data_IF_553517167574
#
_entry.id   IF_553517167574
#
_cell.length_a   1.000
_cell.length_b   1.000
_cell.length_c   1.000
_cell.angle_alpha   90.00
_cell.angle_beta   90.00
_cell.angle_gamma   90.00
#
_symmetry.space_group_name_H-M   'P 1'
#
loop_
_entity.id
_entity.type
_entity.pdbx_description
1 polymer ?
#
# COMPACT_ATOMS: atom_id res chain seq x y z
N UNK A 1 -22.81 -6.28 -0.47
CA UNK A 1 -23.21 -5.08 -0.09
C UNK A 1 -23.84 -5.15 1.39
N UNK A 2 -24.68 -6.04 1.57
CA UNK A 2 -25.48 -5.37 3.42
C UNK A 2 -24.35 -5.61 3.80
N UNK A 3 -23.38 -6.24 4.40
CA UNK A 3 -22.65 -6.73 5.25
C UNK A 3 -21.52 -4.97 5.26
N UNK A 4 -21.16 -4.33 4.26
CA UNK A 4 -20.34 -3.53 3.55
C UNK A 4 -21.35 -2.33 4.25
N UNK A 5 -22.61 -2.17 4.36
CA UNK A 5 -23.42 -1.13 4.46
C UNK A 5 -23.44 -1.38 6.53
N UNK A 6 -23.50 -2.53 6.72
CA UNK A 6 -23.37 -2.96 8.46
C UNK A 6 -22.05 -2.42 9.31
N UNK A 7 -21.29 -2.83 8.35
CA UNK A 7 -19.49 -2.63 8.96
C UNK A 7 -19.56 -0.97 8.80
N UNK A 8 -19.75 -0.10 7.73
CA UNK A 8 -19.99 1.31 7.48
C UNK A 8 -20.75 1.88 8.73
N UNK A 9 -21.87 1.33 9.21
CA UNK A 9 -22.51 1.80 9.88
C UNK A 9 -22.23 1.86 11.60
N UNK A 10 -21.41 0.46 11.82
CA UNK A 10 -20.43 0.23 13.07
C UNK A 10 -19.26 0.83 13.10
N UNK A 11 -18.58 1.30 12.27
CA UNK A 11 -16.90 2.25 12.08
C UNK A 11 -18.12 3.59 12.42
N UNK A 12 -18.86 4.15 11.62
CA UNK A 12 -19.62 5.07 12.02
C UNK A 12 -19.99 5.45 13.52
N UNK A 13 -20.71 4.51 14.14
CA UNK A 13 -20.79 4.99 15.45
C UNK A 13 -19.25 4.92 16.39
N UNK A 14 -18.83 4.19 16.03
CA UNK A 14 -17.63 4.43 16.77
C UNK A 14 -16.22 5.29 16.84
N UNK A 15 -16.85 6.18 15.37
CA UNK A 15 -16.03 6.96 15.15
C UNK A 15 -16.12 8.10 15.30
N UNK A 16 -17.45 8.24 15.33
CA UNK A 16 -18.63 9.29 15.90
C UNK A 16 -18.02 10.51 17.01
N UNK A 17 -17.23 9.60 17.78
CA UNK A 17 -17.13 10.85 18.91
C UNK A 17 -15.56 11.75 18.34
N UNK A 18 -15.04 10.95 17.78
CA UNK A 18 -13.77 12.08 17.02
C UNK A 18 -13.72 11.84 15.98
N UNK A 19 -15.18 12.73 15.31
CA UNK A 19 -15.27 12.99 13.49
C UNK A 19 -14.27 13.98 13.69
N UNK A 20 -13.86 15.51 14.73
CA UNK A 20 -13.39 16.12 14.02
C UNK A 20 -11.97 15.77 14.47
N UNK A 21 -11.09 15.04 14.71
CA UNK A 21 -9.51 14.61 14.71
C UNK A 21 -10.00 14.01 13.44
N UNK A 22 -10.58 13.15 12.76
CA UNK A 22 -10.82 12.54 11.82
C UNK A 22 -11.34 13.21 10.19
N UNK A 23 -11.57 14.43 10.84
CA UNK A 23 -11.49 15.58 9.77
C UNK A 23 -10.39 16.47 9.58
N UNK A 24 -9.67 16.86 10.29
CA UNK A 24 -8.00 17.36 10.39
C UNK A 24 -7.17 16.46 9.53
N UNK A 25 -7.18 15.11 10.12
CA UNK A 25 -6.64 14.29 9.43
C UNK A 25 -6.67 14.06 7.98
N UNK A 26 -7.97 14.05 7.56
CA UNK A 26 -8.47 13.69 6.34
C UNK A 26 -7.58 14.79 5.26
N UNK A 27 -8.12 16.60 6.21
CA UNK A 27 -7.70 17.56 5.59
C UNK A 27 -6.10 17.53 5.74
N UNK A 28 -5.20 17.20 6.32
CA UNK A 28 -3.86 16.99 6.63
C UNK A 28 -3.22 16.27 5.23
N UNK A 29 -3.95 14.67 5.14
CA UNK A 29 -3.45 13.45 4.52
C UNK A 29 -3.83 14.36 2.96
N UNK A 30 -4.78 15.34 2.54
CA UNK A 30 -5.22 16.48 1.46
C UNK A 30 -3.89 17.37 0.80
N UNK A 31 -3.71 17.91 1.91
CA UNK A 31 -2.49 18.87 1.86
C UNK A 31 -0.93 17.74 1.55
N UNK A 32 -0.69 16.99 2.49
CA UNK A 32 0.20 16.10 2.45
C UNK A 32 0.05 15.31 0.25
N UNK A 33 -0.78 14.79 0.41
CA UNK A 33 -1.18 14.67 -1.29
C UNK A 33 -0.80 15.53 -2.21
N UNK A 34 -1.37 16.77 -1.92
CA UNK A 34 -1.21 17.49 -2.74
C UNK A 34 0.52 18.42 -2.32
N UNK A 35 1.27 18.15 -1.68
CA UNK A 35 2.61 18.14 -1.44
C UNK A 35 3.19 17.87 -2.29
N UNK A 36 2.62 16.19 -1.61
CA UNK A 36 3.62 15.13 -2.71
C UNK A 36 3.63 15.00 -4.09
N UNK A 37 2.44 15.55 -4.38
CA UNK A 37 1.72 15.52 -5.97
C UNK A 37 3.23 16.58 -6.96
N UNK A 38 2.97 17.91 -6.16
CA UNK A 38 3.27 18.86 -7.22
C UNK A 38 5.30 19.28 -6.59
N UNK A 39 5.86 18.62 -5.68
CA UNK A 39 7.37 18.51 -5.20
C UNK A 39 7.71 18.48 -6.62
N UNK A 40 7.56 17.15 -7.75
CA UNK A 40 8.51 17.06 -8.47
C UNK A 40 8.61 18.11 -9.70
N UNK A 41 7.70 18.51 -9.47
CA UNK A 41 7.12 20.02 -11.12
C UNK A 41 8.34 20.72 -10.23
N UNK A 42 8.29 21.62 -8.94
CA UNK A 42 8.85 22.34 -8.61
C UNK A 42 11.06 21.97 -8.78
N UNK A 43 11.11 20.80 -8.37
CA UNK A 43 12.18 19.91 -8.69
C UNK A 43 12.93 19.87 -10.18
N UNK A 44 11.40 20.10 -11.19
CA UNK A 44 12.17 20.05 -12.58
C UNK A 44 12.63 21.60 -13.20
N UNK A 45 11.74 22.51 -12.48
CA UNK A 45 11.98 24.14 -12.54
C UNK A 45 13.40 24.27 -11.63
N UNK A 46 13.32 23.89 -10.34
CA UNK A 46 14.86 23.91 -10.23
C UNK A 46 16.05 23.61 -11.01
N UNK A 47 15.80 22.60 -11.91
CA UNK A 47 16.63 22.08 -13.03
C UNK A 47 16.83 23.23 -13.74
N UNK A 48 15.83 23.18 -14.21
CA UNK A 48 15.82 24.11 -15.11
C UNK A 48 16.27 25.70 -15.13
N UNK A 49 16.18 26.76 -14.12
CA UNK A 49 16.66 27.38 -13.90
C UNK A 49 18.14 27.34 -13.54
N UNK A 50 18.63 26.28 -12.86
CA UNK A 50 20.13 25.69 -12.70
C UNK A 50 20.54 25.90 -14.17
N UNK A 51 20.06 25.23 -15.31
CA UNK A 51 20.42 25.03 -16.31
C UNK A 51 20.54 26.46 -16.96
N UNK A 52 19.43 27.55 -17.34
CA UNK A 52 19.67 28.56 -17.29
C UNK A 52 20.48 29.81 -16.41
N UNK A 53 20.77 29.07 -15.13
CA UNK A 53 21.96 29.81 -14.50
C UNK A 53 23.25 29.59 -14.98
N UNK A 54 23.99 28.02 -15.53
CA UNK A 54 24.67 28.09 -15.92
C UNK A 54 25.32 28.28 -17.62
N UNK A 55 24.14 28.34 -17.93
CA UNK A 55 23.99 29.02 -19.49
C UNK A 55 24.73 30.48 -19.57
N UNK A 56 23.37 30.81 -18.78
CA UNK A 56 24.02 32.35 -18.47
C UNK A 56 25.27 33.21 -18.37
N UNK A 57 26.24 31.82 -17.12
CA UNK A 57 27.10 32.23 -16.52
C UNK A 57 28.46 32.12 -17.25
N UNK A 58 28.46 30.67 -18.40
CA UNK A 58 29.36 30.59 -19.64
C UNK A 58 29.41 32.03 -20.46
N UNK A 59 27.92 32.69 -21.03
CA UNK A 59 27.80 33.41 -22.20
C UNK A 59 28.63 34.67 -21.37
N UNK A 60 29.66 34.80 -21.99
CA UNK A 60 30.93 36.35 -21.42
C UNK A 60 30.06 37.78 -21.20
N UNK A 61 29.06 37.91 -22.20
CA UNK A 61 27.97 38.91 -22.35
C UNK A 61 26.72 38.88 -21.18
N UNK A 62 25.98 38.32 -20.64
CA UNK A 62 24.88 37.73 -19.95
C UNK A 62 25.58 37.42 -18.21
N UNK A 63 27.17 37.24 -17.99
CA UNK A 63 27.31 37.03 -16.90
C UNK A 63 27.17 37.67 -15.67
N UNK A 64 26.76 38.90 -15.60
CA UNK A 64 26.76 40.12 -14.83
C UNK A 64 25.62 40.06 -14.44
N UNK A 65 24.13 39.72 -15.40
CA UNK A 65 22.69 39.20 -15.10
C UNK A 65 22.73 38.03 -14.28
N UNK A 66 23.36 37.16 -14.91
CA UNK A 66 23.70 35.53 -13.87
C UNK A 66 23.28 35.59 -12.20
N UNK A 67 21.82 35.37 -11.99
CA UNK A 67 21.40 35.32 -10.37
C UNK A 67 20.76 34.31 -9.28
N UNK A 68 21.38 33.76 -8.61
CA UNK A 68 21.24 32.31 -7.86
C UNK A 68 19.78 33.23 -7.46
N UNK A 69 19.21 33.70 -7.30
CA UNK A 69 18.02 34.08 -6.50
C UNK A 69 16.81 33.51 -6.87
N UNK A 70 16.03 33.24 -7.97
CA UNK A 70 15.52 31.96 -8.54
C UNK A 70 15.20 30.85 -8.02
N UNK A 71 16.32 29.80 -8.25
CA UNK A 71 17.21 28.99 -8.35
C UNK A 71 16.76 28.78 -6.68
N UNK A 72 17.18 29.54 -5.47
CA UNK A 72 17.27 29.13 -4.13
C UNK A 72 16.01 29.61 -3.96
N UNK A 73 14.90 30.08 -4.69
CA UNK A 73 13.57 30.68 -3.75
C UNK A 73 13.06 29.11 -4.36
N UNK A 74 13.10 28.92 -6.02
CA UNK A 74 12.51 27.36 -6.00
C UNK A 74 12.72 26.32 -5.34
N UNK A 75 13.68 26.28 -4.93
CA UNK A 75 14.67 25.06 -3.95
C UNK A 75 14.00 25.48 -2.71
N UNK A 76 13.91 26.45 -2.29
CA UNK A 76 12.92 26.52 -1.01
C UNK A 76 11.58 25.97 -0.99
N UNK A 77 11.26 26.42 -1.76
CA UNK A 77 9.82 25.86 -1.70
C UNK A 77 9.46 24.64 -2.13
N UNK A 78 10.80 23.99 -3.15
CA UNK A 78 10.60 22.46 -2.92
C UNK A 78 10.72 21.94 -1.43
N UNK A 79 11.69 22.07 -0.89
CA UNK A 79 12.18 21.50 0.44
C UNK A 79 10.95 22.26 1.58
N UNK A 80 10.55 22.83 1.31
CA UNK A 80 9.05 23.69 1.83
C UNK A 80 7.59 22.54 1.80
N UNK A 81 7.78 22.45 0.58
CA UNK A 81 6.49 21.32 0.08
C UNK A 81 6.98 19.68 0.72
N UNK A 82 8.10 19.28 0.61
CA UNK A 82 8.90 18.04 1.87
C UNK A 82 8.13 17.67 2.99
N UNK A 83 8.80 19.13 3.59
CA UNK A 83 8.27 19.44 5.22
C UNK A 83 6.85 19.64 5.51
N UNK A 84 6.01 19.83 4.30
CA UNK A 84 4.71 20.09 4.85
C UNK A 84 4.20 18.68 4.63
N UNK A 85 4.62 17.97 3.52
CA UNK A 85 4.40 16.50 3.54
C UNK A 85 4.55 15.74 4.80
N UNK A 86 5.76 15.44 4.87
CA UNK A 86 6.30 15.21 6.02
C UNK A 86 5.64 15.40 7.48
N UNK A 87 5.50 16.38 7.87
CA UNK A 87 4.69 17.52 9.27
C UNK A 87 3.40 16.64 8.58
N UNK A 88 2.70 16.72 8.07
CA UNK A 88 1.38 16.64 7.68
C UNK A 88 0.99 14.73 7.78
N UNK A 89 1.66 14.40 7.18
CA UNK A 89 1.82 13.10 7.32
C UNK A 89 2.13 11.76 9.19
N UNK A 90 2.89 12.93 9.27
CA UNK A 90 3.32 12.64 10.73
C UNK A 90 1.84 13.08 11.53
N UNK A 91 1.69 13.68 11.67
CA UNK A 91 0.66 14.62 12.24
C UNK A 91 -0.61 13.78 12.22
N UNK A 92 -1.04 13.12 11.13
CA UNK A 92 -1.96 12.35 10.52
C UNK A 92 -1.60 11.03 10.98
N UNK A 93 -0.88 10.03 10.99
CA UNK A 93 -0.34 9.14 11.54
C UNK A 93 -0.51 8.86 12.96
N UNK A 94 -0.24 10.35 13.98
CA UNK A 94 -0.37 10.28 15.31
C UNK A 94 -1.82 10.18 15.90
N UNK A 95 -2.59 10.97 14.98
CA UNK A 95 -4.39 11.40 15.51
C UNK A 95 -4.48 9.82 14.95
N UNK A 96 -4.56 9.01 13.97
CA UNK A 96 -5.34 8.54 13.61
C UNK A 96 -4.61 7.03 14.34
N UNK A 97 -3.79 6.78 14.89
CA UNK A 97 -3.13 6.13 15.48
C UNK A 97 -3.81 6.25 17.27
N UNK A 98 -4.08 7.37 17.28
CA UNK A 98 -4.75 7.50 18.53
C UNK A 98 -6.08 7.53 18.75
N UNK A 99 -6.84 7.77 17.65
CA UNK A 99 -8.37 7.66 16.93
C UNK A 99 -8.78 6.34 17.17
N UNK A 100 -7.92 5.33 16.14
CA UNK A 100 -7.90 3.98 16.34
C UNK A 100 -7.90 3.24 18.10
N UNK A 101 -6.80 3.87 18.93
CA UNK A 101 -6.30 3.18 19.90
C UNK A 101 -7.72 3.03 20.89
N UNK A 102 -8.17 4.62 21.02
CA UNK A 102 -9.34 4.93 22.10
C UNK A 102 -10.53 3.66 21.49
N UNK A 103 -10.73 4.28 19.62
CA UNK A 103 -12.06 3.54 19.66
C UNK A 103 -11.99 1.99 19.91
N UNK A 104 -10.90 1.41 19.33
CA UNK A 104 -10.56 -0.07 20.05
C UNK A 104 -10.93 -0.22 21.20
N UNK A 105 -10.16 0.62 22.24
CA UNK A 105 -10.67 0.63 23.64
C UNK A 105 -11.60 0.17 23.96
N UNK A 106 -12.53 1.90 23.39
CA UNK A 106 -13.98 1.34 23.72
C UNK A 106 -14.91 0.42 23.27
N UNK A 107 -14.55 -0.48 21.78
CA UNK A 107 -15.09 -1.41 21.16
C UNK A 107 -14.91 -2.72 22.34
N UNK A 108 -13.94 -2.45 23.44
CA UNK A 108 -13.13 -3.89 23.75
C UNK A 108 -14.30 -4.26 24.84
N UNK A 109 -14.14 -2.42 25.88
CA UNK A 109 -14.92 -2.78 27.05
C UNK A 109 -16.24 -2.79 27.14
N UNK A 110 -16.95 -2.02 25.31
CA UNK A 110 -17.99 -2.56 25.02
C UNK A 110 -18.49 -4.01 25.02
N UNK A 111 -17.72 -4.47 24.14
CA UNK A 111 -17.72 -6.13 24.52
C UNK A 111 -18.00 -6.83 25.48
N UNK A 112 -17.00 -6.57 26.02
CA UNK A 112 -16.83 -7.06 27.83
C UNK A 112 -18.19 -7.05 28.60
N UNK A 113 -18.79 -5.67 28.38
CA UNK A 113 -19.50 -5.02 29.21
C UNK A 113 -21.14 -6.27 28.93
N UNK A 114 -21.23 -6.52 27.04
CA UNK A 114 -22.31 -6.83 26.49
C UNK A 114 -22.23 -8.55 27.23
N UNK A 115 -21.08 -9.19 26.91
CA UNK A 115 -20.25 -10.57 27.45
C UNK A 115 -20.73 -10.78 28.94
N UNK A 116 -20.55 -9.73 29.72
CA UNK A 116 -20.81 -9.97 31.18
C UNK A 116 -22.69 -10.09 31.44
N UNK A 117 -23.18 -9.63 29.99
CA UNK A 117 -24.60 -9.47 30.36
C UNK A 117 -25.41 -10.53 29.71
N UNK A 118 -24.69 -11.50 29.18
CA UNK A 118 -25.51 -12.51 28.15
C UNK A 118 -25.85 -13.83 29.11
N UNK A 119 -26.67 -14.25 28.91
CA UNK A 119 -27.54 -15.64 29.50
C UNK A 119 -26.60 -16.75 29.49
N UNK A 120 -26.34 -17.38 30.67
CA UNK A 120 -25.78 -18.58 30.14
C UNK A 120 -25.65 -19.98 29.18
N UNK A 121 -27.08 -19.55 28.73
CA UNK A 121 -27.47 -20.51 27.30
C UNK A 121 -26.52 -20.05 26.09
N UNK A 122 -26.21 -19.01 25.84
CA UNK A 122 -25.08 -18.23 25.35
C UNK A 122 -23.55 -19.24 25.08
N UNK A 123 -23.32 -18.99 26.57
CA UNK A 123 -21.80 -19.67 27.02
C UNK A 123 -22.05 -21.26 26.59
N UNK A 124 -23.33 -22.36 26.68
CA UNK A 124 -23.11 -23.57 26.81
C UNK A 124 -23.59 -23.77 25.46
N UNK A 125 -24.03 -22.96 23.99
CA UNK A 125 -23.85 -23.14 22.68
C UNK A 125 -22.42 -22.63 22.03
N UNK A 126 -22.04 -22.03 22.75
CA UNK A 126 -20.41 -21.76 21.86
C UNK A 126 -19.20 -21.69 22.70
N UNK A 127 -18.64 -22.12 21.76
CA UNK A 127 -16.37 -22.49 22.50
C UNK A 127 -16.15 -21.37 23.07
N UNK A 128 -15.38 -21.70 24.54
CA UNK A 128 -14.60 -20.28 24.84
C UNK A 128 -13.13 -19.83 24.04
N UNK A 129 -13.25 -20.98 23.14
CA UNK A 129 -12.24 -20.40 22.44
C UNK A 129 -12.68 -19.04 21.06
N UNK A 130 -14.32 -19.53 20.37
CA UNK A 130 -15.00 -18.75 19.63
C UNK A 130 -14.91 -17.41 20.35
N UNK A 131 -15.12 -17.32 21.81
CA UNK A 131 -15.81 -16.31 22.34
C UNK A 131 -14.19 -15.35 22.89
N UNK A 132 -13.20 -16.07 22.70
CA UNK A 132 -11.96 -15.16 23.30
C UNK A 132 -11.24 -14.71 21.87
N UNK A 133 -11.51 -15.39 20.49
CA UNK A 133 -10.93 -15.11 19.08
C UNK A 133 -11.97 -13.82 18.91
N UNK A 134 -13.09 -13.52 19.19
CA UNK A 134 -13.95 -12.29 18.98
C UNK A 134 -13.33 -11.09 19.82
N UNK A 135 -13.10 -11.17 21.21
CA UNK A 135 -12.09 -10.51 21.95
C UNK A 135 -10.84 -10.29 21.59
N UNK A 136 -10.09 -10.84 21.22
CA UNK A 136 -8.67 -10.11 20.89
C UNK A 136 -8.54 -10.20 18.92
N UNK A 137 -8.64 -11.59 18.29
CA UNK A 137 -8.37 -10.95 16.79
C UNK A 137 -9.05 -10.61 16.19
N UNK A 138 -10.48 -10.53 16.28
CA UNK A 138 -11.36 -10.04 15.48
C UNK A 138 -11.22 -8.39 16.00
N UNK A 139 -11.17 -8.07 16.92
CA UNK A 139 -11.15 -6.41 17.27
C UNK A 139 -9.94 -6.09 16.80
N UNK A 140 -8.64 -6.92 16.58
CA UNK A 140 -7.18 -6.69 16.11
C UNK A 140 -7.42 -6.36 14.86
N UNK A 141 -8.15 -7.04 14.44
CA UNK A 141 -8.37 -7.32 12.57
C UNK A 141 -9.33 -5.82 12.50
N UNK A 142 -10.12 -5.25 13.01
CA UNK A 142 -10.80 -4.26 12.87
C UNK A 142 -10.06 -2.90 13.42
N UNK A 143 -9.32 -3.31 14.27
CA UNK A 143 -8.19 -2.09 14.42
C UNK A 143 -7.00 -2.08 13.36
N UNK A 144 -6.66 -2.69 12.57
CA UNK A 144 -5.76 -2.73 11.80
C UNK A 144 -6.85 -2.46 10.55
N UNK A 145 -7.85 -2.56 9.87
CA UNK A 145 -8.05 -2.60 9.05
C UNK A 145 -8.62 -1.11 8.86
N UNK A 146 -9.31 -0.33 10.23
CA UNK A 146 -9.42 1.30 10.27
C UNK A 146 -8.15 2.13 10.38
N UNK A 147 -7.29 1.69 10.57
CA UNK A 147 -5.68 2.51 10.74
C UNK A 147 -4.91 2.54 9.42
N UNK A 148 -4.87 1.04 8.96
CA UNK A 148 -4.32 1.18 7.77
C UNK A 148 -4.70 1.01 6.71
N UNK A 149 -5.80 0.35 6.47
CA UNK A 149 -6.11 -0.30 5.03
C UNK A 149 -7.18 0.70 4.24
N UNK A 150 -8.14 1.35 5.09
CA UNK A 150 -8.90 2.60 4.65
C UNK A 150 -8.37 3.55 4.03
N UNK A 151 -7.43 4.14 4.64
CA UNK A 151 -7.56 5.50 4.43
C UNK A 151 -5.88 4.93 3.47
N UNK A 152 -5.27 4.07 3.95
CA UNK A 152 -4.23 4.00 2.52
C UNK A 152 -4.65 3.87 1.05
N UNK A 153 -6.18 3.04 1.02
CA UNK A 153 -6.89 3.25 -0.15
C UNK A 153 -6.90 4.93 -0.38
N UNK A 154 -7.75 5.92 0.06
CA UNK A 154 -8.13 6.55 -0.33
C UNK A 154 -7.07 7.51 -0.50
N UNK A 155 -5.58 7.68 0.45
CA UNK A 155 -4.49 8.51 -0.01
C UNK A 155 -4.23 8.40 -1.46
N UNK A 156 -4.32 6.56 -1.34
CA UNK A 156 -3.17 5.91 -3.01
C UNK A 156 -4.08 6.40 -4.27
N UNK A 157 -5.63 6.75 -3.95
CA UNK A 157 -5.99 6.92 -4.90
C UNK A 157 -6.20 8.55 -5.22
N UNK A 158 -6.08 9.20 -4.20
CA UNK A 158 -6.18 10.59 -4.74
C UNK A 158 -4.64 11.03 -4.67
N UNK A 159 -3.74 10.49 -4.31
CA UNK A 159 -2.11 10.56 -4.59
C UNK A 159 -2.00 9.98 -6.71
N UNK A 160 -3.57 8.86 -6.84
CA UNK A 160 -3.13 8.87 -8.32
C UNK A 160 -3.75 9.22 -9.39
N UNK A 161 -4.73 10.04 -8.98
CA UNK A 161 -5.69 10.96 -9.18
C UNK A 161 -5.12 12.25 -9.47
N UNK A 162 -4.12 12.89 -8.95
CA UNK A 162 -3.06 13.52 -8.48
C UNK A 162 -1.90 13.92 -9.88
N UNK A 163 -1.09 12.95 -9.70
CA UNK A 163 -0.35 12.71 -10.29
C UNK A 163 -0.80 12.38 -11.76
N UNK A 164 -1.86 11.97 -12.03
CA UNK A 164 -2.21 11.65 -14.07
C UNK A 164 -2.71 13.33 -13.69
N UNK A 165 -2.99 14.02 -13.14
CA UNK A 165 -3.84 15.27 -13.52
C UNK A 165 -2.48 16.10 -13.38
N UNK A 166 -1.96 16.11 -12.34
CA UNK A 166 -0.40 16.96 -12.71
C UNK A 166 0.40 16.88 -14.19
N UNK A 167 0.43 15.48 -14.33
CA UNK A 167 0.94 14.93 -15.54
C UNK A 167 0.69 15.44 -17.35
N UNK A 168 -0.73 15.46 -17.08
CA UNK A 168 -1.56 16.17 -18.41
C UNK A 168 -1.55 17.51 -17.93
N UNK A 169 -1.23 17.59 -17.28
CA UNK A 169 -0.89 19.59 -17.08
C UNK A 169 0.68 20.06 -17.41
N UNK A 170 1.58 19.15 -17.51
CA UNK A 170 2.66 19.19 -17.94
C UNK A 170 2.74 18.79 -19.22
N UNK A 171 2.69 17.38 -19.39
CA UNK A 171 3.04 17.16 -21.20
C UNK A 171 2.24 16.47 -21.19
N UNK A 172 0.85 16.78 -22.20
CA UNK A 172 0.01 15.30 -22.80
C UNK A 172 0.83 14.16 -23.82
N UNK A 173 1.33 14.36 -24.07
CA UNK A 173 2.45 13.78 -24.85
C UNK A 173 2.94 12.62 -23.97
N UNK A 174 4.17 12.95 -23.33
CA UNK A 174 4.81 11.92 -22.73
C UNK A 174 3.52 11.53 -21.42
N UNK A 175 2.32 12.04 -20.71
CA UNK A 175 1.75 11.46 -19.87
C UNK A 175 0.70 10.39 -20.75
N UNK A 176 0.62 10.26 -22.39
CA UNK A 176 -0.10 9.06 -22.47
C UNK A 176 1.21 7.99 -22.47
N UNK A 177 2.53 8.34 -22.90
CA UNK A 177 3.74 7.44 -23.46
C UNK A 177 3.63 6.47 -21.83
N UNK A 178 4.08 7.30 -20.91
CA UNK A 178 3.98 6.88 -19.49
C UNK A 178 2.15 6.06 -18.47
N UNK A 179 1.49 6.21 -19.14
CA UNK A 179 0.34 5.86 -18.47
C UNK A 179 -0.15 4.60 -19.33
N UNK A 180 0.05 4.65 -20.89
CA UNK A 180 0.34 2.77 -21.76
C UNK A 180 0.53 2.09 -20.75
N UNK A 181 1.92 2.63 -20.33
CA UNK A 181 1.94 1.45 -19.03
C UNK A 181 1.18 0.45 -18.29
N UNK A 182 0.68 1.67 -17.39
CA UNK A 182 -0.04 1.08 -16.64
C UNK A 182 -1.22 0.53 -16.44
N UNK A 183 -1.93 0.00 -17.70
CA UNK A 183 -2.72 -1.16 -18.09
C UNK A 183 -2.33 -2.47 -18.27
N UNK A 184 -0.89 -2.71 -18.80
CA UNK A 184 -0.61 -3.75 -18.64
C UNK A 184 0.38 -4.02 -17.44
N UNK A 185 0.61 -3.14 -16.73
CA UNK A 185 0.74 -3.20 -15.26
C UNK A 185 -0.54 -3.30 -14.39
N UNK A 186 -1.37 -3.33 -14.58
CA UNK A 186 -2.76 -3.61 -13.63
C UNK A 186 -3.22 -5.31 -14.21
N UNK A 187 -3.13 -5.47 -15.60
CA UNK A 187 -3.21 -6.67 -16.45
C UNK A 187 -2.43 -7.91 -15.58
N UNK A 188 -0.62 -7.46 -15.49
CA UNK A 188 0.12 -8.52 -15.29
C UNK A 188 -0.61 -8.70 -13.52
N UNK A 189 -0.69 -7.35 -12.36
CA UNK A 189 -0.85 -7.90 -11.50
C UNK A 189 -2.52 -8.36 -11.03
N UNK A 190 -3.20 -8.24 -11.27
CA UNK A 190 -4.26 -9.33 -11.61
C UNK A 190 -4.14 -10.59 -12.24
N UNK A 191 -3.24 -11.27 -12.61
CA UNK A 191 -3.44 -12.29 -13.18
C UNK A 191 -2.12 -13.35 -12.24
N UNK A 192 -1.37 -12.35 -11.95
CA UNK A 192 -0.33 -12.97 -10.88
C UNK A 192 -0.93 -12.59 -8.96
N UNK A 193 -1.91 -12.05 -8.74
CA UNK A 193 -2.69 -12.15 -7.65
C UNK A 193 -3.76 -12.81 -7.62
N UNK A 194 -4.40 -13.33 -8.43
CA UNK A 194 -5.31 -14.68 -9.04
C UNK A 194 -4.65 -15.80 -8.82
N UNK A 195 -3.25 -16.04 -9.58
CA UNK A 195 -2.94 -17.42 -9.37
C UNK A 195 -2.05 -17.52 -7.95
N UNK A 196 -1.60 -16.49 -7.25
CA UNK A 196 -1.22 -16.59 -6.03
C UNK A 196 -2.97 -16.62 -4.86
N UNK A 197 -3.39 -15.82 -5.15
CA UNK A 197 -5.34 -16.42 -4.17
C UNK A 197 -5.29 -18.02 -4.53
N UNK A 198 -5.57 -18.42 -5.92
CA UNK A 198 -5.50 -19.93 -6.08
C UNK A 198 -4.66 -21.01 -5.12
N UNK A 199 -3.25 -20.45 -5.20
CA UNK A 199 -1.98 -21.04 -4.62
C UNK A 199 -2.13 -21.25 -3.29
N UNK A 200 -2.39 -19.85 -2.40
CA UNK A 200 -2.45 -19.91 -1.35
C UNK A 200 -4.26 -20.59 -0.77
N UNK A 201 -4.94 -20.85 -1.40
CA UNK A 201 -6.10 -21.95 -1.45
C UNK A 201 -5.88 -23.11 -1.03
N UNK A 202 -5.40 -23.48 -2.50
CA UNK A 202 -4.96 -24.67 -2.40
C UNK A 202 -3.90 -25.32 -1.60
N UNK A 203 -3.15 -24.43 -0.94
CA UNK A 203 -1.63 -24.59 0.04
C UNK A 203 -2.87 -24.63 1.59
N UNK A 204 -3.65 -24.01 2.04
CA UNK A 204 -4.82 -23.75 2.95
C UNK A 204 -5.97 -25.51 3.30
N UNK A 205 -5.76 -26.04 1.98
CA UNK A 205 -6.65 -27.02 1.96
C UNK A 205 -6.17 -27.95 1.94
N UNK A 206 -4.53 -28.20 1.57
CA UNK A 206 -3.35 -29.36 1.90
C UNK A 206 -3.38 -29.52 3.44
N UNK A 207 -3.18 -27.91 3.77
CA UNK A 207 -2.43 -27.95 5.61
C UNK A 207 -3.71 -28.56 5.82
N UNK A 208 -5.35 -28.09 5.91
CA UNK A 208 -6.48 -28.89 6.29
C UNK A 208 -6.36 -30.47 6.46
N UNK A 209 -6.23 -30.72 5.38
CA UNK A 209 -5.89 -32.24 5.35
C UNK A 209 -4.97 -32.61 6.12
N UNK A 210 -3.40 -32.29 6.00
CA UNK A 210 -2.47 -32.88 6.83
C UNK A 210 -3.03 -32.49 8.67
N UNK A 211 -3.34 -31.47 9.20
CA UNK A 211 -4.14 -31.36 10.23
C UNK A 211 -5.09 -32.22 10.90
N UNK A 212 -6.06 -32.42 10.15
CA UNK A 212 -7.34 -33.57 9.97
C UNK A 212 -6.51 -34.98 10.39
N UNK A 213 -5.42 -35.44 9.50
CA UNK A 213 -4.57 -36.61 9.53
C UNK A 213 -4.21 -36.93 11.22
N UNK A 214 -3.55 -35.56 11.19
CA UNK A 214 -2.37 -35.53 12.63
C UNK A 214 -3.55 -35.54 13.47
N UNK A 215 -4.97 -35.08 13.75
CA UNK A 215 -5.80 -34.99 14.65
C UNK A 215 -6.14 -35.84 15.45
N UNK A 216 -6.28 -37.07 13.82
CA UNK A 216 -6.79 -38.68 14.08
C UNK A 216 -5.47 -39.35 14.76
N UNK A 217 -4.34 -39.44 14.61
CA UNK A 217 -3.65 -39.83 15.03
C UNK A 217 -3.42 -39.65 16.37
N UNK A 218 -3.27 -38.13 16.91
CA UNK A 218 -3.38 -37.90 18.37
C UNK A 218 -4.20 -38.41 19.25
N UNK A 219 -5.79 -38.20 18.32
CA UNK A 219 -6.37 -38.34 19.27
C UNK A 219 -6.62 -40.48 19.21
N UNK A 220 -6.35 -40.82 18.25
CA UNK A 220 -6.03 -42.89 18.18
C UNK A 220 -4.47 -43.04 18.71
N UNK A 221 -3.90 -42.19 19.01
CA UNK A 221 -2.19 -42.37 19.82
C UNK A 221 -2.34 -43.76 21.26
N UNK A 222 -3.16 -43.75 21.62
CA UNK A 222 -2.93 -45.14 22.57
C UNK A 222 -3.58 -46.20 21.60
N UNK A 223 -4.36 -46.48 20.51
CA UNK A 223 -4.16 -47.48 20.01
C UNK A 223 -3.21 -47.82 18.80
N UNK A 224 -2.93 -46.93 18.65
CA UNK A 224 -1.36 -47.17 17.85
C UNK A 224 0.00 -47.13 18.75
N UNK A 225 0.21 -46.92 19.67
CA UNK A 225 1.32 -47.30 20.45
C UNK A 225 1.17 -49.03 20.87
N UNK A 226 -0.34 -49.14 21.40
CA UNK A 226 -0.58 -50.76 22.38
C UNK A 226 -0.62 -51.77 20.72
N UNK A 227 0.17 -51.17 19.54
CA UNK A 227 -0.82 -51.95 18.18
C UNK A 227 0.62 -51.87 17.54
N UNK A 228 1.47 -51.36 17.79
CA UNK A 228 2.94 -51.07 17.28
C UNK A 228 2.75 -50.16 15.81
N UNK A 229 2.43 -49.40 15.31
CA UNK A 229 1.79 -48.59 14.12
C UNK A 229 2.29 -47.50 14.20
N UNK A 230 3.31 -46.86 14.97
CA UNK A 230 3.67 -45.95 14.95
C UNK A 230 4.59 -45.46 14.05
N UNK A 231 5.24 -46.20 13.00
CA UNK A 231 6.34 -46.37 11.46
C UNK A 231 5.07 -45.70 11.00
N UNK A 232 3.99 -46.74 10.66
CA UNK A 232 2.97 -46.23 9.22
C UNK A 232 2.42 -45.06 9.71
N UNK A 233 2.31 -44.53 11.08
CA UNK A 233 1.86 -43.69 11.32
C UNK A 233 2.66 -42.49 10.31
N UNK A 234 3.59 -42.69 10.63
CA UNK A 234 4.65 -41.57 10.28
C UNK A 234 4.68 -41.66 8.64
N UNK A 235 4.70 -43.08 7.98
CA UNK A 235 4.72 -43.47 6.69
C UNK A 235 3.17 -42.29 6.01
N UNK A 236 2.16 -42.51 6.66
CA UNK A 236 1.14 -41.71 6.18
C UNK A 236 1.16 -40.25 6.18
N UNK A 237 1.84 -40.15 7.30
CA UNK A 237 2.15 -38.33 7.51
C UNK A 237 2.45 -37.88 6.07
N UNK A 238 3.67 -39.01 5.68
CA UNK A 238 4.41 -37.90 4.43
C UNK A 238 4.17 -37.78 3.45
N UNK A 239 3.17 -38.12 2.86
CA UNK A 239 2.01 -38.13 1.29
C UNK A 239 1.20 -36.34 1.94
N UNK A 240 1.00 -36.43 2.47
CA UNK A 240 0.20 -35.09 3.35
C UNK A 240 1.50 -34.14 3.09
N UNK A 241 2.60 -33.93 3.82
CA UNK A 241 3.53 -33.19 4.22
C UNK A 241 4.23 -32.62 3.03
N UNK A 242 4.07 -33.87 2.34
CA UNK A 242 5.00 -33.50 0.79
C UNK A 242 3.88 -32.81 -0.09
N UNK A 243 2.32 -33.22 -0.03
CA UNK A 243 1.51 -32.23 -0.47
C UNK A 243 1.42 -30.83 -0.10
N UNK A 244 2.02 -30.17 0.60
CA UNK A 244 1.64 -29.18 1.67
C UNK A 244 2.99 -28.76 1.53
N UNK A 245 4.40 -28.73 1.31
CA UNK A 245 5.15 -28.66 0.45
C UNK A 245 5.46 -28.67 -0.71
N UNK A 246 4.66 -29.26 -1.58
CA UNK A 246 4.34 -28.51 -2.96
C UNK A 246 3.29 -27.28 -3.50
N UNK A 247 2.12 -27.46 -2.86
CA UNK A 247 1.45 -26.03 -2.32
C UNK A 247 2.08 -24.77 -1.75
N UNK A 248 2.65 -24.90 -1.21
CA UNK A 248 3.48 -23.60 -0.19
C UNK A 248 4.87 -23.55 -0.80
N UNK A 249 5.61 -24.29 -1.87
CA UNK A 249 6.05 -23.45 -2.73
C UNK A 249 5.41 -23.12 -3.77
N UNK A 250 4.65 -23.20 -4.10
CA UNK A 250 3.33 -22.76 -5.25
C UNK A 250 3.09 -21.02 -5.22
N UNK A 251 2.37 -21.30 -3.82
CA UNK A 251 1.57 -20.07 -2.59
C UNK A 251 3.11 -19.10 -2.85
N UNK A 252 4.04 -19.48 -2.67
CA UNK A 252 5.41 -18.69 -1.75
C UNK A 252 6.10 -18.38 -3.81
N UNK A 253 6.23 -18.75 -4.71
CA UNK A 253 6.42 -18.33 -5.84
C UNK A 253 5.55 -17.60 -6.52
N UNK A 254 4.30 -17.89 -6.71
CA UNK A 254 3.17 -16.31 -6.74
C UNK A 254 3.18 -15.69 -5.91
N UNK A 255 3.31 -15.32 -4.94
CA UNK A 255 2.99 -14.39 -3.89
C UNK A 255 3.96 -13.33 -3.78
N UNK A 256 5.60 -13.80 -4.31
CA UNK A 256 6.49 -13.50 -3.79
C UNK A 256 7.28 -12.63 -5.70
N UNK A 257 6.57 -13.01 -6.42
CA UNK A 257 6.55 -12.77 -7.86
C UNK A 257 6.73 -11.09 -8.19
N UNK A 258 5.51 -10.64 -7.53
CA UNK A 258 4.18 -9.74 -7.63
C UNK A 258 5.43 -8.15 -7.12
N UNK A 259 6.09 -8.39 -6.26
CA UNK A 259 7.20 -7.15 -5.92
C UNK A 259 8.26 -6.79 -7.12
N UNK A 260 8.77 -7.86 -7.15
CA UNK A 260 10.02 -7.68 -8.31
C UNK A 260 9.22 -7.36 -10.00
N UNK A 261 8.43 -7.75 -10.01
CA UNK A 261 7.43 -7.84 -11.33
C UNK A 261 7.19 -6.13 -11.52
N UNK A 262 7.04 -5.98 -10.31
CA UNK A 262 6.12 -4.38 -10.58
C UNK A 262 7.05 -3.38 -10.46
N UNK A 263 8.34 -3.58 -9.30
CA UNK A 263 9.81 -3.14 -9.76
C UNK A 263 10.44 -3.35 -11.41
N UNK A 264 10.48 -4.38 -11.72
CA UNK A 264 10.76 -4.66 -13.30
C UNK A 264 10.02 -3.84 -14.11
N UNK A 265 8.67 -3.35 -14.01
CA UNK A 265 7.97 -2.73 -14.92
C UNK A 265 8.28 -1.23 -14.54
N UNK A 266 8.38 -0.95 -13.48
CA UNK A 266 8.82 0.70 -12.63
C UNK A 266 9.87 1.30 -13.70
N UNK A 267 10.87 0.17 -13.34
CA UNK A 267 12.50 0.39 -14.36
C UNK A 267 12.02 0.37 -15.68
N UNK A 268 11.06 -0.34 -16.48
CA UNK A 268 11.14 -0.34 -17.92
C UNK A 268 9.88 1.09 -18.27
N UNK A 269 9.23 1.90 -17.03
CA UNK A 269 8.30 2.48 -17.58
C UNK A 269 9.07 3.90 -17.49
N UNK A 270 10.08 3.87 -16.32
CA UNK A 270 11.34 4.93 -16.05
C UNK A 270 12.68 5.12 -17.44
N UNK A 271 12.66 4.31 -18.22
CA UNK A 271 13.87 4.00 -19.39
C UNK A 271 13.02 4.55 -20.67
N UNK A 272 11.43 4.32 -20.73
CA UNK A 272 10.86 4.75 -21.77
C UNK A 272 10.51 6.07 -21.12
N UNK A 273 10.50 6.89 -20.33
CA UNK A 273 9.81 7.81 -20.07
C UNK A 273 11.20 9.10 -20.59
N UNK A 274 12.46 8.27 -20.04
CA UNK A 274 14.18 9.09 -19.87
C UNK A 274 14.07 9.02 -21.72
N UNK A 275 14.00 7.90 -22.26
CA UNK A 275 14.21 8.02 -23.77
C UNK A 275 13.01 8.51 -24.39
N UNK A 276 11.68 8.74 -24.47
CA UNK A 276 10.57 9.72 -24.75
C UNK A 276 10.83 11.15 -24.46
N UNK A 277 11.36 11.18 -23.05
CA UNK A 277 11.46 12.60 -22.95
C UNK A 277 12.87 13.03 -23.47
N UNK A 278 14.35 12.32 -23.56
CA UNK A 278 15.28 12.76 -24.41
C UNK A 278 14.70 13.32 -25.49
N UNK A 279 13.90 12.31 -26.32
CA UNK A 279 13.59 12.84 -27.56
C UNK A 279 13.04 13.79 -27.83
N UNK A 280 11.76 14.01 -26.80
CA UNK A 280 11.14 15.46 -27.01
C UNK A 280 11.74 16.82 -26.68
N UNK A 281 13.60 16.48 -25.93
CA UNK A 281 14.15 17.50 -25.92
C UNK A 281 15.21 17.69 -26.98
N UNK A 282 15.50 16.58 -27.61
CA UNK A 282 16.28 16.71 -28.81
C UNK A 282 15.67 17.62 -30.05
N UNK A 283 14.52 17.00 -30.44
CA UNK A 283 13.58 17.27 -31.43
C UNK A 283 12.24 18.42 -31.13
N UNK A 284 12.15 19.02 -30.17
CA UNK A 284 11.01 19.96 -29.38
C UNK A 284 11.89 21.12 -29.46
N UNK A 285 10.50 22.17 -29.75
CA UNK A 285 11.18 23.33 -29.28
C UNK A 285 11.39 23.72 -27.94
N UNK A 286 11.09 23.16 -26.93
CA UNK A 286 11.59 23.41 -25.49
C UNK A 286 12.88 23.79 -25.85
N UNK A 287 13.34 24.97 -24.44
CA UNK A 287 15.21 24.84 -24.47
C UNK A 287 15.06 23.49 -23.38
N UNK A 288 16.93 23.57 -23.78
CA UNK A 288 17.25 22.09 -23.02
C UNK A 288 16.72 22.33 -21.38
N UNK A 289 16.90 22.89 -20.65
CA UNK A 289 16.77 23.28 -19.22
C UNK A 289 15.21 22.89 -19.11
N UNK A 290 14.10 23.34 -19.74
CA UNK A 290 12.99 22.81 -19.47
C UNK A 290 12.45 21.17 -19.87
N UNK A 291 13.32 21.19 -21.57
CA UNK A 291 13.37 19.58 -21.15
C UNK A 291 13.81 18.79 -20.57
N UNK A 292 14.77 19.07 -19.53
CA UNK A 292 15.71 18.40 -18.39
C UNK A 292 14.73 18.19 -17.73
N UNK A 293 14.11 19.15 -17.14
CA UNK A 293 13.04 19.37 -15.93
C UNK A 293 11.91 18.59 -16.38
N UNK A 294 11.34 18.66 -17.48
CA UNK A 294 10.32 17.87 -17.83
C UNK A 294 10.88 16.04 -17.78
N UNK A 295 11.85 16.11 -18.27
CA UNK A 295 12.50 14.38 -18.23
C UNK A 295 12.45 13.93 -16.38
N UNK A 296 13.04 14.77 -15.66
CA UNK A 296 13.27 14.46 -14.44
C UNK A 296 11.69 14.35 -13.40
N UNK A 297 10.87 15.07 -13.99
CA UNK A 297 8.83 15.31 -13.35
C UNK A 297 8.74 13.82 -13.88
N UNK A 298 9.13 13.51 -15.01
CA UNK A 298 8.17 12.55 -15.52
C UNK A 298 8.76 10.86 -14.97
N UNK A 299 9.99 11.13 -14.58
CA UNK A 299 10.68 9.98 -13.90
C UNK A 299 10.20 9.76 -12.78
N UNK A 300 9.85 10.99 -11.71
CA UNK A 300 9.42 10.84 -10.52
C UNK A 300 8.17 10.56 -10.59
N UNK A 301 7.26 10.62 -11.41
CA UNK A 301 5.93 10.22 -11.72
C UNK A 301 5.88 8.76 -12.05
N UNK A 302 6.94 8.01 -12.66
CA UNK A 302 6.84 7.13 -13.27
C UNK A 302 7.03 5.34 -12.56
#
# INVERSE_FOLDING_TARGET
MKDLKNAGKFYAHYLKPYWIEFLITTILVGISTWAIVVAPTYMGRAIEELATYVQQWMNPATRAQATFTTFNHTLAIFVLLYIIDATSILISSLLLSKISGYSTGTMRVGLFRKMQRMKVNYFDSHSDGDILSRFTSDLDNIFNAMNQALIEIFLSGAQFIGIIWMMFTQNATLAWITMASTPVAIGLSAFVMHQASVSVDRQQDDIGRLNGYINEQITGQKMLITNGLQQESVAGFQPYNAAVRKSNLRGQIWSGILNPLLMGLSLLNTAIVIFAGSWLALNGSLSQGAALALVVVFVNYA
#
